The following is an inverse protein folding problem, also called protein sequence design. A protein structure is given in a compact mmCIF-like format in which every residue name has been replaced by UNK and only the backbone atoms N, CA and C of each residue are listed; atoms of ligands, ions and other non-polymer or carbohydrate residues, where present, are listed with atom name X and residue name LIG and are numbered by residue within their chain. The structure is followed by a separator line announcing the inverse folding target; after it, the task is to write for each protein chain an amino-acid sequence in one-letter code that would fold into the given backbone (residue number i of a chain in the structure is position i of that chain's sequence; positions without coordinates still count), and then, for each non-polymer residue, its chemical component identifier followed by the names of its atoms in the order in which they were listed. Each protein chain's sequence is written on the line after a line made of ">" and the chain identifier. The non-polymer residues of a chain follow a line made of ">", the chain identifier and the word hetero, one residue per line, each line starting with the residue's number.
data_IF_836932721222
#
_entry.id   IF_836932721222
#
_cell.length_a   1.000
_cell.length_b   1.000
_cell.length_c   1.000
_cell.angle_alpha   90.00
_cell.angle_beta   90.00
_cell.angle_gamma   90.00
#
_symmetry.space_group_name_H-M   'P 1'
#
loop_
_entity.id
_entity.type
_entity.pdbx_description
1 polymer ?
#
# COMPACT_ATOMS: atom_id res chain seq x y z
N UNK A 1 -7.26 -29.13 -1.23
CA UNK A 1 -7.07 -28.99 0.23
C UNK A 1 -8.40 -28.22 0.60
N UNK A 2 -9.49 -28.60 0.16
CA UNK A 2 -11.08 -27.88 0.92
C UNK A 2 -11.91 -29.03 1.33
N UNK A 3 -11.77 -30.09 1.14
CA UNK A 3 -12.74 -31.13 1.77
C UNK A 3 -12.99 -31.39 3.05
N UNK A 4 -11.60 -31.06 3.85
CA UNK A 4 -11.54 -30.95 5.73
C UNK A 4 -12.32 -29.74 6.28
N UNK A 5 -12.69 -28.61 5.51
CA UNK A 5 -13.46 -27.68 6.13
C UNK A 5 -15.12 -28.14 6.11
N UNK A 6 -16.03 -29.22 5.60
CA UNK A 6 -16.91 -29.29 5.09
C UNK A 6 -17.83 -30.44 6.34
N UNK A 7 -16.78 -31.30 6.97
CA UNK A 7 -17.87 -31.70 8.22
C UNK A 7 -17.83 -30.67 9.41
N UNK A 8 -19.33 -30.63 9.53
CA UNK A 8 -20.20 -29.76 10.29
C UNK A 8 -19.74 -30.08 11.90
N UNK A 9 -18.63 -30.16 12.39
CA UNK A 9 -18.56 -29.89 14.00
C UNK A 9 -17.50 -28.40 14.40
N UNK A 10 -18.17 -27.09 14.36
CA UNK A 10 -17.93 -26.37 14.70
C UNK A 10 -18.40 -25.27 15.57
N UNK A 11 -18.01 -25.80 16.63
CA UNK A 11 -18.92 -24.78 18.14
C UNK A 11 -18.01 -23.29 17.99
N UNK A 12 -16.69 -23.76 17.27
CA UNK A 12 -16.17 -22.43 17.54
C UNK A 12 -15.00 -22.28 16.36
N UNK A 13 -15.28 -21.76 15.59
CA UNK A 13 -14.29 -20.95 14.22
C UNK A 13 -15.33 -19.81 13.21
N UNK A 14 -14.75 -18.79 13.72
CA UNK A 14 -14.83 -17.75 13.09
C UNK A 14 -14.68 -17.89 11.93
N UNK A 15 -15.44 -17.19 11.01
CA UNK A 15 -15.92 -17.04 9.40
C UNK A 15 -14.72 -15.95 8.93
N UNK A 16 -14.07 -15.27 8.17
CA UNK A 16 -13.78 -13.97 7.54
C UNK A 16 -15.22 -13.27 7.32
N UNK A 17 -16.22 -13.76 6.70
CA UNK A 17 -17.17 -12.59 6.76
C UNK A 17 -17.76 -12.37 8.03
N UNK A 18 -17.77 -13.05 9.02
CA UNK A 18 -18.24 -13.02 10.82
C UNK A 18 -17.25 -11.74 11.13
N UNK A 19 -15.85 -12.14 11.08
CA UNK A 19 -14.72 -10.67 11.43
C UNK A 19 -14.63 -9.41 10.45
N UNK A 20 -15.18 -9.90 9.39
CA UNK A 20 -15.71 -7.90 9.17
C UNK A 20 -16.84 -7.61 9.62
N UNK A 21 -17.89 -8.20 9.23
CA UNK A 21 -19.36 -8.22 9.80
C UNK A 21 -19.21 -7.17 11.54
N UNK A 22 -18.54 -8.20 12.34
CA UNK A 22 -18.44 -7.87 13.41
C UNK A 22 -16.93 -6.41 13.21
N UNK A 23 -16.30 -6.49 12.33
CA UNK A 23 -15.46 -5.18 12.54
C UNK A 23 -16.19 -3.73 11.99
N UNK A 24 -16.86 -4.42 10.81
CA UNK A 24 -17.76 -2.90 10.48
C UNK A 24 -18.97 -1.86 11.76
N UNK A 25 -19.29 -3.58 12.45
CA UNK A 25 -20.04 -3.16 13.38
C UNK A 25 -19.78 -2.73 14.89
N UNK A 26 -18.24 -2.17 14.99
CA UNK A 26 -17.65 -2.28 15.95
C UNK A 26 -16.88 -0.33 15.41
N UNK A 27 -16.64 -0.22 13.91
CA UNK A 27 -16.63 0.95 13.18
C UNK A 27 -14.81 0.47 13.62
N UNK A 28 -13.86 -0.45 13.35
CA UNK A 28 -12.57 -0.48 13.93
C UNK A 28 -12.13 -1.50 12.39
N UNK A 29 -11.08 -1.52 12.10
CA UNK A 29 -10.60 -2.11 11.07
C UNK A 29 -10.18 -3.43 11.48
N UNK A 30 -10.38 -4.33 10.49
CA UNK A 30 -10.45 -5.99 10.47
C UNK A 30 -9.30 -6.38 11.44
N UNK A 31 -8.10 -6.20 11.19
CA UNK A 31 -6.85 -5.98 11.52
C UNK A 31 -6.73 -6.06 13.02
N UNK A 32 -7.12 -4.68 13.39
CA UNK A 32 -7.08 -4.85 15.20
C UNK A 32 -7.74 -5.49 15.56
N UNK A 33 -9.02 -6.61 15.49
CA UNK A 33 -9.52 -7.66 16.08
C UNK A 33 -9.06 -8.62 16.09
N UNK A 34 -7.89 -9.10 15.41
CA UNK A 34 -6.78 -10.17 15.46
C UNK A 34 -5.90 -10.08 15.96
N UNK A 35 -4.95 -8.58 15.59
CA UNK A 35 -3.59 -8.11 16.47
C UNK A 35 -3.98 -6.98 17.11
N UNK A 36 -4.18 -6.80 18.58
CA UNK A 36 -4.38 -5.86 19.39
C UNK A 36 -3.48 -5.28 19.82
N UNK A 37 -3.36 -3.95 20.67
CA UNK A 37 -2.09 -3.73 21.41
C UNK A 37 -1.10 -3.38 20.25
N UNK A 38 -1.36 -2.73 18.99
CA UNK A 38 -0.79 -1.84 18.35
C UNK A 38 0.22 -0.62 18.99
N UNK A 39 1.71 -0.48 18.55
CA UNK A 39 2.63 -1.27 17.63
C UNK A 39 3.19 -2.59 18.18
N UNK A 40 3.65 -2.23 19.66
CA UNK A 40 4.45 -3.06 20.00
C UNK A 40 4.21 -3.99 20.73
N UNK A 41 2.89 -4.46 21.37
CA UNK A 41 2.09 -5.43 22.33
C UNK A 41 2.28 -6.96 21.58
N UNK A 42 2.56 -7.75 22.37
CA UNK A 42 2.73 -8.96 21.97
C UNK A 42 1.88 -9.89 21.54
N UNK A 43 1.53 -10.28 20.76
CA UNK A 43 0.37 -10.84 19.85
C UNK A 43 1.29 -12.41 19.35
N UNK A 44 -0.25 -13.22 19.34
CA UNK A 44 0.68 -14.48 18.58
C UNK A 44 0.14 -14.64 17.01
N UNK A 45 1.12 -14.49 15.87
CA UNK A 45 0.85 -14.28 14.72
C UNK A 45 0.34 -15.90 14.08
N UNK A 46 1.09 -16.78 14.64
CA UNK A 46 0.26 -18.51 14.26
C UNK A 46 0.69 -19.19 15.39
N UNK A 47 0.49 -20.30 15.78
CA UNK A 47 0.49 -20.99 17.34
C UNK A 47 1.85 -21.60 17.43
N UNK A 48 2.19 -21.48 18.56
CA UNK A 48 3.51 -21.01 19.00
C UNK A 48 4.75 -19.83 18.73
N UNK A 49 4.29 -19.09 17.78
CA UNK A 49 5.39 -17.82 17.20
C UNK A 49 4.28 -16.12 17.55
N UNK A 50 5.10 -15.85 18.76
CA UNK A 50 5.00 -14.46 19.58
C UNK A 50 5.86 -13.60 18.58
N UNK A 51 5.22 -12.21 18.23
CA UNK A 51 5.86 -11.30 17.94
C UNK A 51 5.12 -9.90 18.21
N UNK A 52 5.60 -8.70 17.73
CA UNK A 52 5.24 -7.31 17.79
C UNK A 52 3.63 -7.33 17.16
N UNK A 53 2.09 -6.77 17.49
CA UNK A 53 1.23 -6.37 16.66
C UNK A 53 1.16 -5.77 15.45
N UNK A 54 2.74 -5.11 15.14
CA UNK A 54 2.82 -4.55 13.89
C UNK A 54 3.48 -5.32 13.04
N UNK A 55 4.15 -6.26 13.74
CA UNK A 55 5.20 -7.21 12.80
C UNK A 55 4.14 -8.52 12.43
N UNK A 56 2.77 -8.36 13.32
CA UNK A 56 2.05 -9.34 12.87
C UNK A 56 0.81 -9.03 11.76
N UNK A 57 0.76 -7.83 11.88
CA UNK A 57 -0.35 -6.80 10.66
C UNK A 57 0.75 -6.90 9.41
N UNK A 58 1.69 -7.04 8.99
CA UNK A 58 2.72 -6.93 8.04
C UNK A 58 2.16 -8.17 7.60
N UNK A 59 3.09 -8.90 8.54
CA UNK A 59 3.05 -10.39 7.70
C UNK A 59 1.46 -10.59 7.34
N UNK A 60 0.70 -10.20 8.15
CA UNK A 60 -0.92 -10.55 7.51
C UNK A 60 -0.96 -9.24 6.25
N UNK A 61 -0.87 -8.78 5.90
CA UNK A 61 -0.59 -7.77 5.07
C UNK A 61 0.29 -7.98 3.86
N UNK A 62 1.08 -9.42 3.93
CA UNK A 62 1.76 -9.33 2.76
C UNK A 62 2.91 -8.62 2.63
N UNK A 63 3.21 -8.02 3.53
CA UNK A 63 4.31 -6.81 3.19
C UNK A 63 5.83 -7.02 3.95
N UNK A 64 5.85 -8.72 4.98
CA UNK A 64 6.71 -9.20 5.06
C UNK A 64 7.50 -10.21 3.75
N UNK A 65 8.59 -10.04 3.25
CA UNK A 65 9.45 -10.98 2.19
C UNK A 65 8.60 -12.76 3.23
N UNK A 66 8.26 -13.39 2.69
CA UNK A 66 7.70 -14.51 2.93
C UNK A 66 8.59 -15.41 2.41
N UNK A 67 9.96 -14.97 1.42
CA UNK A 67 10.80 -15.74 0.39
C UNK A 67 9.80 -16.43 -0.86
N UNK A 68 8.62 -16.00 -0.62
CA UNK A 68 7.99 -16.98 -2.07
C UNK A 68 7.99 -16.18 -3.15
N UNK A 69 8.08 -16.66 -4.24
CA UNK A 69 8.03 -16.71 -5.75
C UNK A 69 7.04 -16.35 -6.23
N UNK A 70 5.76 -15.45 -5.46
CA UNK A 70 4.60 -14.93 -6.30
C UNK A 70 4.63 -13.49 -6.03
N UNK A 71 3.65 -13.36 -7.26
CA UNK A 71 3.77 -12.31 -8.24
C UNK A 71 3.15 -11.08 -6.85
N UNK A 72 2.26 -11.61 -5.96
CA UNK A 72 1.12 -10.92 -5.07
C UNK A 72 2.00 -10.04 -4.19
N UNK A 73 2.76 -10.69 -3.46
CA UNK A 73 3.61 -10.02 -2.10
C UNK A 73 4.12 -8.61 -3.39
N UNK A 74 5.12 -8.80 -4.26
CA UNK A 74 5.91 -8.20 -4.91
C UNK A 74 4.89 -6.99 -5.72
N UNK A 75 3.46 -7.00 -5.97
CA UNK A 75 3.06 -6.18 -6.76
C UNK A 75 2.03 -5.34 -5.39
N UNK A 76 1.91 -5.85 -4.16
CA UNK A 76 1.86 -5.31 -2.74
C UNK A 76 1.93 -4.13 -2.50
N UNK A 77 3.42 -4.95 -2.89
CA UNK A 77 4.76 -4.34 -2.17
C UNK A 77 4.75 -2.47 -3.09
N UNK A 78 4.89 -3.00 -5.37
CA UNK A 78 4.94 -2.11 -5.54
C UNK A 78 3.53 -1.09 -5.28
N UNK A 79 2.35 -1.48 -5.41
CA UNK A 79 1.31 -0.48 -5.04
C UNK A 79 1.26 0.24 -4.04
N UNK A 80 1.87 -0.18 -2.62
CA UNK A 80 2.32 1.01 -1.60
C UNK A 80 2.70 1.93 -2.02
N UNK A 81 3.91 1.42 -2.71
CA UNK A 81 5.19 2.94 -2.36
C UNK A 81 4.76 3.49 -3.90
N UNK A 82 3.73 3.52 -5.02
CA UNK A 82 3.16 4.11 -5.51
C UNK A 82 2.34 4.86 -5.35
N UNK A 83 1.04 4.31 -4.40
CA UNK A 83 0.58 4.96 -4.06
C UNK A 83 1.15 6.21 -2.64
N UNK A 84 2.32 5.62 -2.29
CA UNK A 84 3.18 6.84 -1.25
C UNK A 84 3.57 7.81 -2.17
N UNK A 85 4.17 7.66 -3.61
CA UNK A 85 4.55 8.63 -4.46
C UNK A 85 4.03 9.31 -5.04
N UNK A 86 2.31 8.50 -5.34
CA UNK A 86 1.40 10.08 -5.82
C UNK A 86 0.77 10.48 -5.18
N UNK A 87 0.80 10.40 -3.54
CA UNK A 87 0.12 11.08 -2.86
C UNK A 87 0.75 12.35 -2.55
N UNK A 88 2.39 11.83 -2.73
CA UNK A 88 3.34 12.81 -2.44
C UNK A 88 3.36 13.91 -3.93
N UNK A 89 2.99 13.10 -4.70
CA UNK A 89 2.90 13.90 -6.20
C UNK A 89 1.64 14.98 -6.13
N UNK A 90 0.80 14.21 -5.32
CA UNK A 90 -0.35 15.37 -5.76
C UNK A 90 -0.54 16.21 -4.66
N UNK A 91 -0.15 16.24 -3.28
CA UNK A 91 0.62 17.13 -2.02
C UNK A 91 1.10 18.58 -3.29
N UNK A 92 2.64 17.91 -4.14
CA UNK A 92 3.23 18.60 -4.76
C UNK A 92 2.45 19.48 -5.62
N UNK A 93 1.70 19.38 -6.46
CA UNK A 93 0.68 19.52 -7.12
C UNK A 93 -0.70 20.61 -7.13
N UNK A 94 -1.14 20.23 -5.14
CA UNK A 94 -1.57 21.23 -4.65
C UNK A 94 -0.96 22.43 -4.34
N UNK A 95 0.38 22.33 -4.47
CA UNK A 95 1.41 23.62 -4.07
C UNK A 95 1.58 24.34 -4.90
N UNK A 96 1.40 23.83 -6.14
CA UNK A 96 1.85 24.52 -7.14
C UNK A 96 0.54 25.25 -7.86
N UNK A 97 -0.52 24.25 -7.64
CA UNK A 97 -1.71 25.37 -8.58
C UNK A 97 -1.99 26.51 -7.59
N UNK A 98 -1.98 26.11 -5.99
CA UNK A 98 -1.38 27.59 -4.99
C UNK A 98 -0.59 28.80 -5.92
N UNK A 99 0.37 28.41 -6.04
CA UNK A 99 1.12 29.28 -6.74
C UNK A 99 1.27 29.84 -8.33
N UNK A 100 0.50 29.14 -9.05
CA UNK A 100 0.05 29.57 -9.78
C UNK A 100 -1.19 30.61 -10.28
N UNK A 101 -1.76 30.07 -8.82
CA UNK A 101 -3.31 30.90 -8.57
C UNK A 101 -2.88 32.65 -8.04
N UNK A 102 -1.52 32.55 -7.68
CA UNK A 102 -0.83 33.54 -6.90
C UNK A 102 -0.26 34.44 -8.00
N UNK A 103 0.11 34.14 -9.19
CA UNK A 103 1.31 34.04 -9.97
C UNK A 103 2.23 34.37 -10.00
N UNK A 104 2.53 33.50 -8.94
CA UNK A 104 3.84 33.05 -8.58
C UNK A 104 4.73 32.49 -9.71
N UNK A 105 6.33 32.45 -10.12
CA UNK A 105 6.65 31.52 -11.30
C UNK A 105 6.63 29.82 -10.96
N UNK A 106 6.10 29.44 -11.87
CA UNK A 106 6.63 27.72 -11.69
C UNK A 106 7.74 27.66 -12.39
N UNK A 107 8.77 27.77 -11.99
CA UNK A 107 9.91 27.36 -12.76
C UNK A 107 10.76 25.83 -12.14
N UNK A 108 11.64 25.62 -12.48
CA UNK A 108 12.38 23.97 -11.85
C UNK A 108 13.45 24.29 -11.20
N UNK A 109 14.05 25.81 -10.63
CA UNK A 109 14.65 26.05 -9.92
C UNK A 109 13.90 26.67 -8.19
N UNK A 110 12.33 26.97 -8.18
CA UNK A 110 12.14 27.42 -6.86
C UNK A 110 10.99 26.14 -6.60
N UNK A 111 11.06 24.78 -7.30
CA UNK A 111 10.40 23.68 -6.32
C UNK A 111 11.28 22.73 -6.04
N UNK A 112 11.08 21.49 -5.87
CA UNK A 112 11.93 20.34 -5.46
C UNK A 112 11.92 19.17 -6.51
N UNK A 113 13.36 19.09 -6.40
CA UNK A 113 13.78 18.48 -7.54
C UNK A 113 13.46 16.95 -7.71
N UNK A 114 12.42 16.54 -6.62
CA UNK A 114 12.12 15.09 -6.33
C UNK A 114 11.04 14.87 -7.81
N UNK A 115 11.78 13.74 -8.32
CA UNK A 115 10.83 13.53 -9.79
C UNK A 115 10.03 12.19 -9.19
N UNK A 116 8.39 12.31 -8.53
CA UNK A 116 7.97 11.60 -8.05
C UNK A 116 7.31 11.17 -9.84
N UNK A 117 6.95 11.43 -10.46
CA UNK A 117 6.56 10.97 -12.17
C UNK A 117 7.29 10.11 -12.42
N UNK A 118 8.44 10.12 -12.57
CA UNK A 118 9.43 9.20 -12.86
C UNK A 118 9.37 8.18 -12.26
N UNK A 119 9.43 8.38 -11.17
CA UNK A 119 9.80 7.04 -9.92
C UNK A 119 8.34 6.34 -9.91
N UNK A 120 6.99 6.99 -10.15
CA UNK A 120 5.97 6.20 -10.30
C UNK A 120 5.69 5.90 -12.05
N UNK A 121 5.97 6.20 -12.69
CA UNK A 121 5.93 5.49 -14.11
C UNK A 121 6.99 3.98 -14.06
N UNK A 122 8.07 4.21 -12.99
CA UNK A 122 9.12 3.02 -13.41
C UNK A 122 8.04 2.18 -12.29
N UNK A 123 7.42 2.21 -11.27
CA UNK A 123 6.73 1.35 -10.40
C UNK A 123 5.87 0.97 -11.36
N UNK A 124 4.78 1.58 -11.67
CA UNK A 124 3.93 1.11 -12.67
C UNK A 124 4.52 0.12 -14.20
N UNK A 125 5.95 0.31 -14.89
CA UNK A 125 6.52 -0.61 -15.49
C UNK A 125 6.57 -1.71 -14.98
N UNK A 126 7.11 -2.18 -13.54
CA UNK A 126 7.47 -3.10 -12.57
C UNK A 126 5.93 -3.69 -12.84
N UNK A 127 5.00 -3.21 -11.97
CA UNK A 127 3.73 -3.48 -11.90
C UNK A 127 3.40 -4.51 -12.99
N UNK A 128 3.66 -3.91 -13.92
CA UNK A 128 2.75 -4.08 -15.62
C UNK A 128 3.82 -5.71 -16.10
N UNK A 129 4.86 -5.87 -14.90
CA UNK A 129 5.43 -7.38 -15.52
C UNK A 129 5.12 -8.19 -14.52
N UNK A 130 4.21 -8.28 -13.74
CA UNK A 130 3.24 -8.99 -12.80
C UNK A 130 2.21 -9.32 -13.07
N UNK A 131 1.78 -10.51 -13.50
CA UNK A 131 0.55 -11.69 -13.68
C UNK A 131 -0.63 -11.17 -13.02
N UNK A 132 -1.29 -10.59 -13.55
CA UNK A 132 -2.85 -10.13 -12.75
C UNK A 132 -2.63 -8.81 -12.11
N UNK A 133 -2.07 -7.97 -12.24
CA UNK A 133 -2.13 -6.26 -11.92
C UNK A 133 -2.67 -5.18 -12.71
N UNK A 134 -3.75 -4.71 -11.97
CA UNK A 134 -4.26 -4.14 -12.93
C UNK A 134 -4.57 -2.67 -12.50
N UNK A 135 -4.29 -1.47 -12.89
CA UNK A 135 -4.09 0.04 -12.27
C UNK A 135 -4.45 0.74 -13.55
N UNK A 136 -4.66 2.29 -13.24
CA UNK A 136 -4.70 3.00 -14.10
C UNK A 136 -3.27 3.76 -13.86
N UNK A 137 -2.98 4.56 -15.15
CA UNK A 137 -1.34 5.05 -15.01
C UNK A 137 -1.74 6.93 -14.44
N UNK A 138 -1.07 7.21 -13.95
CA UNK A 138 -1.18 7.98 -13.02
C UNK A 138 -0.87 9.55 -13.91
N UNK A 139 -1.95 10.51 -13.70
CA UNK A 139 -1.76 11.64 -14.46
C UNK A 139 -1.36 12.89 -13.87
N UNK A 140 -0.53 13.69 -13.94
CA UNK A 140 0.32 14.93 -13.47
C UNK A 140 0.14 16.18 -14.02
N UNK A 141 -1.05 16.93 -14.05
CA UNK A 141 -1.57 18.41 -14.17
C UNK A 141 -0.07 19.73 -14.74
N UNK A 142 0.94 19.26 -14.13
CA UNK A 142 2.08 20.18 -14.44
C UNK A 142 2.78 20.18 -15.15
N UNK A 143 3.59 20.81 -15.96
CA UNK A 143 4.67 20.71 -16.78
C UNK A 143 5.72 20.06 -15.59
N UNK A 144 6.13 18.85 -16.45
CA UNK A 144 7.66 18.19 -15.71
C UNK A 144 8.72 19.08 -16.22
N UNK A 145 8.93 19.73 -15.22
CA UNK A 145 10.06 20.57 -15.18
C UNK A 145 11.10 20.20 -15.45
N UNK A 146 11.64 18.92 -16.53
CA UNK A 146 13.09 18.62 -16.95
C UNK A 146 13.20 18.62 -18.20
N UNK A 147 14.29 19.36 -18.71
CA UNK A 147 14.99 19.14 -20.21
C UNK A 147 15.73 17.67 -19.57
N UNK A 148 15.50 16.92 -20.94
CA UNK A 148 16.42 16.06 -21.18
C UNK A 148 17.73 16.64 -21.86
N UNK A 149 18.88 16.16 -20.98
CA UNK A 149 20.24 16.55 -21.25
C UNK A 149 20.99 17.52 -20.74
N UNK A 150 21.99 17.10 -19.97
CA UNK A 150 23.51 17.21 -20.27
C UNK A 150 24.31 16.27 -19.65
N UNK A 151 25.44 15.57 -20.18
CA UNK A 151 26.25 15.44 -19.43
C UNK A 151 26.45 13.82 -18.72
#
# INVERSE_FOLDING_TARGET
>A
MIAKLDSGHRGEVLSVAELLIIAAALEVPPVTLLYPNLPDGEVERTPGKVETALSAVRWFAGEDDTGSPEYLPRLLHLSREREGMIRSAKRQEQTLARMAARGEPIDGKSWPRIDYVSHIRQIERMMREIPGATFDEFEFNFPLSYPRGHA
#
